data_IF_042044984368
#
_entry.id   IF_042044984368
#
_cell.length_a   1.000
_cell.length_b   1.000
_cell.length_c   1.000
_cell.angle_alpha   90.00
_cell.angle_beta   90.00
_cell.angle_gamma   90.00
#
_symmetry.space_group_name_H-M   'P 1'
#
loop_
_entity.id
_entity.type
_entity.pdbx_description
1 polymer ?
#
# COMPACT_ATOMS: atom_id res chain seq x y z
N UNK A 1 7.80 -26.83 31.13
CA UNK A 1 7.04 -26.03 31.51
C UNK A 1 7.34 -25.15 30.39
N UNK A 2 6.80 -24.62 29.12
CA UNK A 2 7.20 -23.80 28.01
C UNK A 2 5.66 -22.59 28.01
N UNK A 3 5.73 -22.18 29.48
CA UNK A 3 4.78 -21.13 29.55
C UNK A 3 5.56 -19.76 29.01
N UNK A 4 6.07 -19.66 27.81
CA UNK A 4 6.36 -17.96 27.15
C UNK A 4 5.21 -17.90 26.06
N UNK A 5 4.38 -17.36 26.47
CA UNK A 5 3.24 -17.15 25.46
C UNK A 5 3.65 -15.89 24.29
N UNK A 6 3.59 -15.80 23.45
CA UNK A 6 4.07 -14.70 22.60
C UNK A 6 3.56 -13.45 22.58
N UNK A 7 4.21 -12.50 22.65
CA UNK A 7 3.69 -11.43 23.15
C UNK A 7 3.73 -10.03 21.65
N UNK A 8 2.90 -10.10 20.92
CA UNK A 8 3.10 -8.62 19.90
C UNK A 8 2.51 -7.29 20.39
N UNK A 9 3.22 -6.56 20.30
CA UNK A 9 2.81 -5.13 20.18
C UNK A 9 2.75 -3.88 19.63
N UNK A 10 1.92 -2.89 19.26
CA UNK A 10 1.59 -2.05 18.31
C UNK A 10 1.48 -2.46 17.44
N UNK A 11 0.37 -4.21 16.80
CA UNK A 11 0.00 -4.35 15.56
C UNK A 11 -0.99 -3.43 15.35
N UNK A 12 -0.94 -3.00 14.13
CA UNK A 12 -1.79 -1.85 12.90
C UNK A 12 -2.81 -2.59 12.12
N UNK A 13 -3.63 -2.38 13.02
CA UNK A 13 -4.93 -3.12 12.29
C UNK A 13 -5.74 -2.56 10.83
N UNK A 14 -6.05 -2.64 9.92
CA UNK A 14 -6.92 -2.21 8.68
C UNK A 14 -7.83 -3.01 8.07
N UNK A 15 -8.92 -1.77 7.79
CA UNK A 15 -10.32 -2.66 6.90
C UNK A 15 -9.76 -2.59 6.06
N UNK A 16 -10.49 -4.02 5.01
CA UNK A 16 -10.39 -4.37 3.67
C UNK A 16 -10.36 -5.76 3.55
N UNK A 17 -10.64 -5.94 2.30
CA UNK A 17 -10.43 -7.24 2.00
C UNK A 17 -9.01 -7.62 0.89
N UNK A 18 -8.61 -8.34 1.64
CA UNK A 18 -7.04 -8.51 0.76
C UNK A 18 -7.34 -9.22 -1.01
N UNK A 19 -7.12 -8.83 -1.85
CA UNK A 19 -6.53 -8.75 -2.96
C UNK A 19 -5.10 -8.98 -3.76
N UNK A 20 -4.83 -9.39 -4.96
CA UNK A 20 -3.58 -9.96 -5.18
C UNK A 20 -3.49 -10.46 -7.08
N UNK A 21 -2.86 -9.05 -7.63
CA UNK A 21 -2.65 -9.42 -9.28
C UNK A 21 -1.36 -9.26 -9.46
N UNK A 22 -0.87 -10.71 -10.41
CA UNK A 22 0.38 -10.66 -11.20
C UNK A 22 0.36 -10.49 -12.66
N UNK A 23 1.68 -9.44 -12.60
CA UNK A 23 1.79 -9.00 -14.23
C UNK A 23 3.10 -9.49 -14.36
N UNK A 24 3.45 -9.59 -15.55
CA UNK A 24 4.90 -10.05 -16.12
C UNK A 24 5.31 -8.69 -16.95
N UNK A 25 6.57 -7.92 -16.40
CA UNK A 25 7.41 -7.13 -16.93
C UNK A 25 8.05 -7.08 -18.22
N UNK A 26 7.77 -6.52 -18.81
CA UNK A 26 7.74 -6.42 -20.79
C UNK A 26 9.23 -5.43 -21.32
N UNK A 27 10.07 -5.03 -20.26
CA UNK A 27 11.10 -4.30 -20.46
C UNK A 27 10.75 -2.66 -21.44
N UNK A 28 9.68 -2.32 -20.81
CA UNK A 28 8.72 -0.69 -21.32
C UNK A 28 8.71 -0.09 -20.33
N UNK A 29 9.52 1.16 -20.52
CA UNK A 29 9.98 1.85 -19.14
C UNK A 29 8.62 2.90 -18.86
N UNK A 30 8.03 3.11 -20.02
CA UNK A 30 6.42 3.51 -20.01
C UNK A 30 4.86 2.81 -19.58
N UNK A 31 5.77 1.52 -19.25
CA UNK A 31 4.34 0.59 -19.01
C UNK A 31 4.22 0.82 -17.41
N UNK A 32 2.96 1.17 -17.22
CA UNK A 32 1.90 0.98 -16.25
C UNK A 32 1.07 -0.23 -15.54
N UNK A 33 0.83 -0.63 -14.08
CA UNK A 33 -0.01 -2.00 -14.34
C UNK A 33 -0.71 -1.43 -13.14
N UNK A 34 -2.04 -1.37 -13.67
CA UNK A 34 -3.71 -0.79 -13.11
C UNK A 34 -3.99 -1.79 -12.01
N UNK A 35 -4.05 -1.17 -11.28
CA UNK A 35 -5.27 -2.48 -10.15
C UNK A 35 -6.49 -2.20 -10.11
N UNK A 36 -7.26 -3.10 -10.50
CA UNK A 36 -8.51 -3.35 -11.32
C UNK A 36 -9.69 -3.43 -10.20
N UNK A 37 -9.40 -2.11 -9.44
CA UNK A 37 -10.44 -1.74 -8.02
C UNK A 37 -10.11 0.08 -7.87
N UNK A 38 -11.31 0.40 -8.02
CA UNK A 38 -11.71 2.12 -7.32
C UNK A 38 -11.33 2.14 -5.73
N UNK A 39 -11.58 1.26 -5.06
CA UNK A 39 -11.70 1.34 -3.62
C UNK A 39 -10.69 1.12 -3.02
N UNK A 40 -9.61 1.12 -3.53
CA UNK A 40 -8.11 0.65 -2.86
C UNK A 40 -7.85 1.65 -1.89
N UNK A 41 -7.40 0.42 -0.85
CA UNK A 41 -6.23 1.02 0.53
C UNK A 41 -4.79 1.44 0.09
N UNK A 42 -4.65 2.69 -0.16
CA UNK A 42 -3.35 2.91 -0.98
C UNK A 42 -2.17 2.83 0.00
N UNK A 43 -2.63 2.72 1.38
CA UNK A 43 -1.48 2.54 2.26
C UNK A 43 -1.26 1.27 2.69
N UNK A 44 -2.24 0.03 1.93
CA UNK A 44 -1.78 -1.41 2.28
C UNK A 44 -1.47 -2.01 1.16
N UNK A 45 -0.98 -1.12 0.02
CA UNK A 45 -0.49 -2.26 -0.91
C UNK A 45 1.00 -2.60 -0.89
N UNK A 46 1.53 -3.16 -1.40
CA UNK A 46 2.58 -4.13 -1.57
C UNK A 46 2.62 -4.98 -2.52
N UNK A 47 3.89 -4.50 -3.11
CA UNK A 47 4.90 -4.27 -4.50
C UNK A 47 5.65 -5.18 -4.32
N UNK A 48 5.89 -6.82 -5.20
CA UNK A 48 6.81 -7.41 -5.29
C UNK A 48 7.13 -7.82 -6.37
N UNK A 49 8.77 -7.94 -6.90
CA UNK A 49 9.17 -8.12 -7.98
C UNK A 49 10.31 -9.62 -7.54
N UNK A 50 9.32 -10.29 -8.42
CA UNK A 50 10.19 -11.95 -8.59
C UNK A 50 10.90 -12.01 -9.40
N UNK A 51 12.24 -12.46 -9.48
CA UNK A 51 13.32 -12.57 -10.59
C UNK A 51 12.77 -13.98 -11.68
N UNK A 52 12.80 -13.18 -12.55
CA UNK A 52 12.16 -14.71 -13.76
C UNK A 52 13.30 -16.10 -13.64
N UNK A 53 14.34 -15.84 -13.43
CA UNK A 53 15.66 -16.66 -13.61
C UNK A 53 15.37 -17.52 -12.35
N UNK A 54 15.57 -16.56 -11.29
CA UNK A 54 15.17 -17.37 -9.82
C UNK A 54 14.00 -17.17 -9.15
N UNK A 55 12.96 -17.64 -8.74
CA UNK A 55 11.41 -17.46 -8.18
C UNK A 55 11.94 -17.30 -6.32
N UNK A 56 12.88 -17.70 -5.88
CA UNK A 56 13.56 -17.19 -4.52
C UNK A 56 14.39 -16.00 -4.44
N UNK A 57 14.35 -15.27 -5.70
CA UNK A 57 14.47 -13.88 -5.38
C UNK A 57 13.92 -12.95 -5.76
N UNK A 58 12.94 -12.57 -4.82
CA UNK A 58 11.56 -11.59 -4.54
C UNK A 58 12.39 -10.39 -3.60
N UNK A 59 11.94 -9.14 -4.31
CA UNK A 59 12.00 -8.00 -3.83
C UNK A 59 10.83 -7.04 -3.55
N UNK A 60 11.05 -6.48 -1.99
CA UNK A 60 9.79 -5.50 -2.05
C UNK A 60 9.91 -4.43 -2.78
N UNK A 61 9.40 -3.73 -3.41
CA UNK A 61 9.57 -2.08 -3.74
C UNK A 61 9.12 -1.37 -2.82
N UNK A 62 9.63 -0.34 -2.30
CA UNK A 62 8.71 1.00 -1.56
C UNK A 62 7.72 1.80 -2.33
N UNK A 63 6.92 2.66 -2.10
CA UNK A 63 6.29 3.46 -2.48
C UNK A 63 7.16 4.75 -2.25
N UNK A 64 7.24 5.43 -3.22
CA UNK A 64 8.03 6.25 -3.48
C UNK A 64 7.27 7.77 -3.64
N UNK A 65 7.18 8.36 -3.02
CA UNK A 65 6.00 10.03 -3.01
C UNK A 65 7.36 11.42 -3.56
N UNK A 66 8.95 10.50 -3.35
CA UNK A 66 9.61 11.97 -3.26
C UNK A 66 10.41 11.75 -4.27
N UNK A 67 11.33 12.12 -5.29
CA UNK A 67 12.16 11.92 -6.47
C UNK A 67 13.33 12.51 -5.69
N UNK A 68 13.83 13.02 -4.67
CA UNK A 68 14.83 13.42 -4.27
C UNK A 68 15.65 12.31 -3.28
N UNK A 69 16.71 12.52 -3.66
CA UNK A 69 17.64 11.44 -3.08
C UNK A 69 17.72 9.83 -3.43
N UNK A 70 17.03 9.79 -4.78
CA UNK A 70 17.47 8.25 -5.78
C UNK A 70 17.87 8.24 -6.58
N UNK A 71 18.42 6.71 -6.60
CA UNK A 71 19.22 6.15 -7.10
C UNK A 71 18.55 5.03 -8.72
N UNK A 72 19.53 5.06 -9.58
CA UNK A 72 18.94 4.05 -10.69
C UNK A 72 19.12 2.60 -9.86
N UNK A 73 19.63 2.38 -8.53
CA UNK A 73 19.10 1.03 -7.74
C UNK A 73 18.51 0.97 -6.72
N UNK A 74 17.52 2.29 -6.46
CA UNK A 74 16.57 2.38 -4.94
C UNK A 74 15.15 1.62 -6.08
N UNK A 75 15.01 0.38 -5.51
CA UNK A 75 13.74 -0.77 -5.09
C UNK A 75 12.35 0.25 -4.56
N UNK A 76 12.08 1.16 -5.45
CA UNK A 76 10.71 1.59 -5.32
C UNK A 76 9.60 1.77 -6.28
N UNK A 77 8.69 2.00 -6.27
CA UNK A 77 7.48 2.11 -7.30
C UNK A 77 6.56 3.87 -6.96
N UNK A 78 6.40 4.31 -8.31
CA UNK A 78 4.99 5.79 -8.20
C UNK A 78 3.59 4.97 -8.24
N UNK A 79 2.83 5.85 -7.16
CA UNK A 79 1.25 5.07 -7.50
C UNK A 79 0.78 6.58 -7.97
N UNK A 80 -0.07 6.32 -9.15
CA UNK A 80 -0.56 7.44 -9.46
C UNK A 80 -2.32 7.27 -9.67
N UNK A 81 -3.20 7.89 -9.78
CA UNK A 81 -4.25 7.71 -9.85
C UNK A 81 -4.72 8.26 -11.23
N UNK A 82 -5.06 6.70 -12.33
CA UNK A 82 -5.38 7.16 -13.60
C UNK A 82 -7.25 8.43 -13.35
N UNK A 83 -7.07 8.40 -14.69
CA UNK A 83 -8.53 9.21 -14.88
C UNK A 83 -9.59 8.69 -14.92
N UNK A 84 -10.24 7.32 -14.70
CA UNK A 84 -11.08 6.62 -14.17
C UNK A 84 -10.53 6.05 -13.04
N UNK A 85 -9.95 6.68 -11.99
CA UNK A 85 -10.11 6.42 -10.69
C UNK A 85 -9.37 5.02 -10.26
N UNK A 86 -9.44 4.56 -11.12
CA UNK A 86 -7.86 3.62 -11.10
C UNK A 86 -6.79 4.02 -10.58
N UNK A 87 -6.21 2.97 -9.77
CA UNK A 87 -4.78 3.20 -9.05
C UNK A 87 -3.15 2.43 -10.52
N UNK A 88 -2.90 3.56 -10.49
CA UNK A 88 -1.69 2.40 -11.67
C UNK A 88 0.04 2.98 -10.85
N UNK A 89 0.61 1.54 -11.15
CA UNK A 89 1.95 1.24 -10.44
C UNK A 89 3.04 1.44 -11.90
N UNK A 90 3.71 2.61 -11.42
CA UNK A 90 5.16 2.48 -12.21
C UNK A 90 6.44 2.42 -11.70
N UNK A 91 7.33 2.01 -12.60
CA UNK A 91 8.62 2.03 -11.61
C UNK A 91 9.78 3.02 -12.69
N UNK A 92 11.05 2.59 -11.91
CA UNK A 92 11.68 3.44 -12.77
C UNK A 92 12.04 3.42 -13.72
N UNK A 93 13.68 3.91 -14.25
CA UNK A 93 14.02 3.64 -15.57
C UNK A 93 15.38 3.35 -15.92
N UNK A 94 16.00 2.95 -13.97
CA UNK A 94 17.28 3.24 -13.91
C UNK A 94 18.18 4.00 -13.61
N UNK A 95 17.63 5.11 -13.99
CA UNK A 95 18.48 6.80 -12.96
C UNK A 95 17.76 6.98 -11.74
N UNK A 96 16.37 6.98 -12.12
CA UNK A 96 15.41 7.28 -11.17
C UNK A 96 14.66 6.13 -10.35
N UNK A 97 15.22 5.00 -9.71
CA UNK A 97 14.54 4.06 -9.17
C UNK A 97 14.68 2.82 -10.15
N UNK A 98 14.75 1.58 -9.82
CA UNK A 98 15.53 0.43 -10.10
C UNK A 98 13.78 0.29 -11.09
N UNK A 99 14.75 -0.37 -12.37
CA UNK A 99 13.55 -0.79 -13.07
C UNK A 99 13.37 -2.50 -13.08
N UNK A 100 12.17 -3.08 -13.38
CA UNK A 100 12.15 -4.73 -12.93
C UNK A 100 13.15 -5.37 -14.42
N UNK A 101 13.49 -6.56 -13.96
CA UNK A 101 14.06 -7.26 -15.19
C UNK A 101 13.14 -7.59 -16.24
N UNK A 102 13.63 -7.94 -17.44
CA UNK A 102 12.47 -8.59 -18.25
C UNK A 102 12.59 -9.86 -17.68
N UNK A 103 10.78 -10.42 -18.43
CA UNK A 103 10.35 -11.18 -17.70
C UNK A 103 10.03 -11.73 -16.08
N UNK A 104 10.48 -10.48 -15.34
CA UNK A 104 10.09 -10.71 -13.98
C UNK A 104 8.71 -10.18 -13.57
N UNK A 105 8.26 -11.29 -12.69
CA UNK A 105 6.40 -11.36 -12.12
C UNK A 105 6.62 -10.33 -11.09
N UNK A 106 5.58 -9.06 -11.26
CA UNK A 106 5.08 -8.21 -10.51
C UNK A 106 4.34 -8.40 -9.51
N UNK A 107 3.92 -8.91 -8.47
CA UNK A 107 3.07 -9.08 -7.56
C UNK A 107 2.84 -8.09 -6.84
N UNK A 108 1.26 -7.49 -7.01
CA UNK A 108 0.91 -6.79 -6.65
C UNK A 108 -0.25 -7.27 -5.44
N UNK A 109 -0.19 -6.69 -4.11
CA UNK A 109 -1.02 -7.33 -2.90
C UNK A 109 -1.65 -5.86 -2.46
N UNK A 110 -2.99 -6.07 -2.33
CA UNK A 110 -3.72 -4.97 -1.74
C UNK A 110 -4.86 -5.04 -1.38
N UNK A 111 -5.50 -4.21 -0.29
CA UNK A 111 -6.46 -4.00 0.20
C UNK A 111 -8.14 -3.29 -0.06
N UNK A 112 -9.10 -3.65 -0.82
CA UNK A 112 -10.15 -2.86 -0.97
C UNK A 112 -10.95 -2.52 0.21
N UNK A 113 -11.23 -1.55 0.37
CA UNK A 113 -12.52 -1.08 1.04
C UNK A 113 -13.88 -1.36 0.50
N UNK A 114 -14.69 -1.58 1.27
CA UNK A 114 -16.05 -2.02 0.97
C UNK A 114 -16.51 -0.46 1.12
N UNK A 115 -17.76 0.00 -0.17
CA UNK A 115 -18.03 1.11 -0.10
C UNK A 115 -19.20 1.32 0.90
N UNK A 116 -18.77 2.17 1.92
CA UNK A 116 -20.10 2.42 3.02
C UNK A 116 -19.36 1.74 4.18
N UNK A 117 -18.51 1.16 4.09
CA UNK A 117 -17.71 0.50 5.18
C UNK A 117 -17.24 1.64 6.09
N UNK A 118 -17.81 2.05 7.39
CA UNK A 118 -16.78 3.04 8.32
C UNK A 118 -17.05 1.91 9.63
N UNK A 119 -16.16 1.52 10.09
CA UNK A 119 -15.64 1.17 11.44
C UNK A 119 -14.98 2.22 12.79
N UNK A 120 -15.27 3.46 12.07
CA UNK A 120 -14.58 4.93 12.87
C UNK A 120 -15.35 4.18 14.17
N UNK A 121 -14.48 4.64 15.14
CA UNK A 121 -14.91 4.42 16.59
C UNK A 121 -15.29 2.55 17.15
N UNK A 122 -14.77 1.94 16.63
CA UNK A 122 -14.73 0.20 17.06
C UNK A 122 -13.62 0.28 18.05
N UNK A 123 -14.10 -1.09 19.21
CA UNK A 123 -13.16 -0.74 19.94
C UNK A 123 -13.05 -2.33 20.26
N UNK A 124 -13.81 -3.53 20.27
CA UNK A 124 -14.11 -4.63 19.73
C UNK A 124 -13.65 -5.39 19.13
N UNK A 125 -12.21 -6.15 18.75
CA UNK A 125 -12.10 -7.15 17.76
C UNK A 125 -11.74 -8.47 18.62
N UNK A 126 -11.70 -9.47 17.43
CA UNK A 126 -11.79 -10.77 17.63
C UNK A 126 -11.22 -11.20 16.73
N UNK A 127 -10.06 -12.54 16.70
CA UNK A 127 -9.56 -12.71 15.44
C UNK A 127 -10.53 -14.02 15.12
N UNK A 128 -10.78 -14.59 14.28
CA UNK A 128 -11.52 -15.24 13.03
C UNK A 128 -10.38 -16.73 13.22
N UNK A 129 -9.47 -16.69 13.12
CA UNK A 129 -8.45 -17.84 12.75
C UNK A 129 -7.79 -17.77 14.36
N UNK A 130 -7.64 -19.31 15.08
CA UNK A 130 -6.19 -18.83 15.92
C UNK A 130 -4.61 -19.41 15.62
N UNK A 131 -4.22 -18.05 16.21
CA UNK A 131 -2.63 -18.46 16.17
C UNK A 131 -1.91 -19.84 16.03
N UNK A 132 -1.45 -20.11 15.37
CA UNK A 132 -0.44 -21.47 15.78
C UNK A 132 -1.28 -22.50 16.76
N UNK A 133 -2.78 -23.04 16.41
CA UNK A 133 -3.71 -23.70 17.36
C UNK A 133 -3.86 -23.59 18.73
N UNK A 134 -3.47 -22.02 19.34
CA UNK A 134 -3.56 -21.99 20.44
C UNK A 134 -5.14 -20.93 20.30
N UNK A 135 -5.99 -21.36 21.56
CA UNK A 135 -7.28 -20.56 21.57
C UNK A 135 -7.56 -19.42 22.59
N UNK A 136 -6.25 -19.35 23.25
CA UNK A 136 -6.27 -18.06 24.32
C UNK A 136 -5.62 -16.71 23.93
N UNK A 137 -5.91 -16.57 23.10
CA UNK A 137 -5.28 -14.75 22.29
C UNK A 137 -5.65 -14.07 23.18
N UNK A 138 -5.50 -13.39 23.97
CA UNK A 138 -6.15 -12.08 24.59
C UNK A 138 -5.58 -10.72 23.70
N UNK A 139 -6.61 -10.07 22.91
CA UNK A 139 -6.65 -8.94 22.20
C UNK A 139 -6.72 -7.72 23.30
N UNK A 140 -5.44 -6.65 23.45
CA UNK A 140 -5.18 -5.67 24.33
C UNK A 140 -5.62 -4.55 23.34
N UNK A 141 -6.45 -3.81 23.31
CA UNK A 141 -7.22 -2.08 22.91
C UNK A 141 -6.16 -0.82 22.97
N UNK A 142 -4.71 -0.98 22.30
CA UNK A 142 -4.17 0.43 22.14
C UNK A 142 -4.91 1.78 21.76
N UNK A 143 -5.91 1.99 21.01
CA UNK A 143 -6.73 2.92 20.66
C UNK A 143 -7.76 2.45 19.45
N UNK A 144 -9.19 3.31 19.42
CA UNK A 144 -9.91 2.84 18.59
C UNK A 144 -9.94 3.16 17.40
N UNK A 145 -10.52 2.25 16.13
CA UNK A 145 -10.59 2.53 14.92
C UNK A 145 -10.73 3.59 14.76
N UNK A 146 -9.82 4.67 13.79
CA UNK A 146 -9.96 5.92 13.23
C UNK A 146 -9.45 6.21 11.70
N UNK A 147 -9.71 7.38 10.84
CA UNK A 147 -9.36 7.57 10.20
C UNK A 147 -10.52 6.55 8.79
N UNK A 148 -11.12 6.11 8.60
CA UNK A 148 -12.50 6.31 7.76
C UNK A 148 -13.15 7.27 7.32
N UNK A 149 -12.98 7.44 6.11
CA UNK A 149 -13.47 8.34 5.46
C UNK A 149 -14.39 8.23 3.69
N UNK A 150 -15.27 8.95 3.49
CA UNK A 150 -15.32 8.60 2.23
C UNK A 150 -14.06 9.27 1.60
N UNK A 151 -14.36 8.87 -0.28
CA UNK A 151 -13.34 9.44 -1.05
C UNK A 151 -13.65 11.23 -0.89
N UNK A 152 -12.73 11.85 -1.51
CA UNK A 152 -12.84 13.18 -1.55
C UNK A 152 -13.49 13.70 -2.98
N UNK A 153 -14.67 14.19 -2.74
CA UNK A 153 -15.36 14.77 -3.98
C UNK A 153 -14.03 15.54 -4.95
N UNK A 154 -14.57 15.61 -6.34
CA UNK A 154 -13.73 16.22 -7.09
C UNK A 154 -13.77 18.20 -6.84
N UNK A 155 -14.85 18.01 -6.01
CA UNK A 155 -15.31 19.74 -6.10
C UNK A 155 -14.54 20.08 -4.78
N UNK A 156 -14.51 19.31 -3.13
CA UNK A 156 -13.72 18.86 -2.90
C UNK A 156 -12.09 19.54 -2.85
N UNK A 157 -11.27 18.36 -3.49
CA UNK A 157 -10.19 18.56 -4.00
C UNK A 157 -10.12 19.70 -4.63
N UNK A 158 -10.75 20.31 -5.61
CA UNK A 158 -10.35 21.75 -6.28
C UNK A 158 -10.56 23.06 -5.28
N UNK A 159 -11.52 22.72 -4.39
CA UNK A 159 -11.30 23.92 -3.16
C UNK A 159 -10.23 23.71 -2.53
N UNK A 160 -9.55 22.39 -1.85
CA UNK A 160 -8.68 22.13 -1.03
C UNK A 160 -7.54 22.19 -1.28
N UNK A 161 -6.84 21.92 -2.97
CA UNK A 161 -5.91 21.76 -3.80
C UNK A 161 -5.00 23.41 -3.35
N UNK A 162 -5.44 24.39 -3.81
CA UNK A 162 -4.89 25.40 -3.84
C UNK A 162 -4.20 25.74 -2.35
N UNK A 163 -5.21 25.39 -1.17
CA UNK A 163 -4.67 25.86 0.41
C UNK A 163 -3.88 24.53 0.84
N UNK A 164 -3.45 23.23 0.57
CA UNK A 164 -2.87 22.56 0.13
C UNK A 164 -1.10 22.37 0.20
N UNK A 165 -1.55 23.51 -1.06
CA UNK A 165 0.14 24.31 -2.15
C UNK A 165 0.31 25.24 -1.34
N UNK A 166 -0.10 26.06 -0.87
CA UNK A 166 0.05 26.90 0.23
C UNK A 166 0.44 26.63 1.58
N UNK A 167 -0.04 25.87 1.68
CA UNK A 167 0.77 25.44 3.21
C UNK A 167 1.77 24.34 3.57
N UNK A 168 2.01 24.48 1.84
CA UNK A 168 3.56 22.91 1.89
C UNK A 168 4.36 24.28 2.18
N UNK A 169 5.07 24.42 3.72
CA UNK A 169 6.44 24.67 4.10
C UNK A 169 6.85 25.73 3.62
N UNK A 170 6.46 26.37 2.61
CA UNK A 170 6.96 27.58 2.47
C UNK A 170 7.09 28.81 3.63
N UNK A 171 8.25 28.91 3.63
CA UNK A 171 8.63 30.25 4.51
C UNK A 171 8.38 31.43 4.51
N UNK A 172 7.62 32.17 4.55
CA UNK A 172 6.81 33.45 3.79
C UNK A 172 8.24 34.32 4.61
N UNK A 173 8.83 34.38 4.23
CA UNK A 173 10.50 35.80 4.43
C UNK A 173 9.62 37.08 3.97
#
# INVERSE_FOLDING_TARGET
NFDSGWNFSNIKLEQGTLASINYTYQNNVFESYVIPATNVNTAAIKVTVTDSQSTSASKVYSINTNVVNLDGTSEVYFLEEGRDGYYEIKFGDNIIGKRPGNGNTITIEYATIPSGANVNGATVFTMTDSLVGNTDETITLVSKAVGGAARETREAIKFNAPLAHISQNRAVT
#
